data_IF_282330666091
#
_entry.id   IF_282330666091
#
_cell.length_a   1.000
_cell.length_b   1.000
_cell.length_c   1.000
_cell.angle_alpha   90.00
_cell.angle_beta   90.00
_cell.angle_gamma   90.00
#
_symmetry.space_group_name_H-M   'P 1'
#
loop_
_entity.id
_entity.type
_entity.pdbx_description
1 polymer ?
#
# COMPACT_ATOMS: atom_id res chain seq x y z
N UNK A 1 -16.77 -29.13 47.36
CA UNK A 1 -17.86 -28.44 46.70
C UNK A 1 -16.73 -27.41 46.10
N UNK A 2 -17.56 -27.33 44.12
CA UNK A 2 -15.96 -26.47 44.02
C UNK A 2 -15.10 -25.37 43.80
N UNK A 3 -14.51 -24.93 42.86
CA UNK A 3 -13.91 -25.40 41.12
C UNK A 3 -13.33 -24.65 40.81
N UNK A 4 -12.54 -24.84 40.00
CA UNK A 4 -11.25 -24.55 38.92
C UNK A 4 -11.45 -23.37 38.40
N UNK A 5 -10.35 -22.41 38.18
CA UNK A 5 -10.20 -21.67 36.87
C UNK A 5 -8.99 -21.49 36.77
N UNK A 6 -7.60 -22.24 36.14
CA UNK A 6 -7.08 -22.08 35.81
C UNK A 6 -6.97 -21.40 34.21
N UNK A 7 -6.65 -19.91 33.80
CA UNK A 7 -6.38 -20.11 32.63
C UNK A 7 -4.47 -18.86 32.35
N UNK A 8 -3.70 -20.46 31.80
CA UNK A 8 -2.89 -20.55 31.10
C UNK A 8 -2.57 -19.22 30.77
N UNK A 9 -1.26 -18.79 31.10
CA UNK A 9 -0.12 -17.98 30.81
C UNK A 9 0.24 -18.76 29.49
N UNK A 10 0.07 -17.78 28.41
CA UNK A 10 0.98 -18.07 26.95
C UNK A 10 1.87 -18.25 27.11
N UNK A 11 2.65 -19.39 26.93
CA UNK A 11 3.56 -20.32 26.99
C UNK A 11 4.83 -19.51 25.81
N UNK A 12 5.93 -19.62 26.06
CA UNK A 12 7.08 -20.18 24.88
C UNK A 12 6.90 -19.73 23.60
N UNK A 13 7.31 -18.75 22.84
CA UNK A 13 7.37 -18.89 21.25
C UNK A 13 8.99 -19.25 20.66
N UNK A 14 9.74 -19.72 21.86
CA UNK A 14 11.44 -20.09 21.72
C UNK A 14 11.12 -21.32 21.77
N UNK A 15 10.61 -22.08 21.17
CA UNK A 15 10.81 -23.75 20.76
C UNK A 15 10.51 -23.99 19.30
N UNK A 16 10.98 -24.52 18.27
CA UNK A 16 10.82 -25.98 17.54
C UNK A 16 9.64 -26.37 17.04
N UNK A 17 9.36 -27.03 16.05
CA UNK A 17 10.08 -28.05 15.39
C UNK A 17 10.05 -27.98 13.84
N UNK A 18 10.31 -28.61 12.41
CA UNK A 18 10.27 -29.09 11.60
C UNK A 18 9.56 -30.44 11.32
N UNK A 19 8.92 -30.98 10.71
CA UNK A 19 8.23 -32.08 10.03
C UNK A 19 7.56 -31.85 9.09
N UNK A 20 7.90 -31.58 7.75
CA UNK A 20 7.85 -33.46 6.61
C UNK A 20 6.15 -33.20 7.12
N UNK A 21 5.28 -33.51 6.33
CA UNK A 21 5.14 -34.00 4.70
C UNK A 21 3.66 -33.64 3.77
N UNK A 22 4.19 -34.31 2.47
CA UNK A 22 3.18 -34.49 1.15
C UNK A 22 2.23 -33.24 0.76
N UNK A 23 2.18 -32.98 -0.32
CA UNK A 23 2.49 -33.25 -1.73
C UNK A 23 0.85 -32.31 -2.14
N UNK A 24 1.05 -32.00 -3.26
CA UNK A 24 0.00 -30.39 -4.24
C UNK A 24 -0.39 -31.27 -5.75
N UNK A 25 -1.76 -32.09 -5.56
CA UNK A 25 -1.93 -32.70 -6.75
C UNK A 25 -3.07 -32.51 -6.85
N UNK A 26 -2.86 -30.51 -7.71
CA UNK A 26 -3.81 -30.35 -8.42
C UNK A 26 -3.74 -28.38 -8.80
N UNK A 27 -2.62 -29.09 -9.90
CA UNK A 27 -2.25 -27.60 -10.48
C UNK A 27 -2.21 -28.54 -12.19
N UNK A 28 -3.41 -28.97 -12.90
CA UNK A 28 -3.75 -29.25 -14.15
C UNK A 28 -4.89 -28.70 -14.82
N UNK A 29 -4.73 -27.49 -16.16
CA UNK A 29 -5.41 -27.05 -17.05
C UNK A 29 -6.65 -26.59 -17.06
N UNK A 30 -6.38 -25.17 -16.98
CA UNK A 30 -7.63 -24.47 -17.63
C UNK A 30 -7.23 -24.54 -18.86
N UNK A 31 -8.01 -25.23 -19.75
CA UNK A 31 -8.53 -24.78 -21.29
C UNK A 31 -9.86 -24.39 -21.92
N UNK A 32 -9.66 -23.41 -22.31
CA UNK A 32 -11.08 -22.45 -22.77
C UNK A 32 -11.66 -23.47 -23.60
N UNK A 33 -12.95 -23.98 -23.80
CA UNK A 33 -13.68 -23.82 -25.08
C UNK A 33 -14.43 -23.03 -25.76
N UNK A 34 -15.20 -22.16 -26.22
CA UNK A 34 -16.21 -21.81 -27.09
C UNK A 34 -17.85 -22.26 -27.37
N UNK A 35 -18.77 -22.13 -27.02
CA UNK A 35 -19.70 -22.10 -27.96
C UNK A 35 -21.26 -21.82 -27.53
N UNK A 36 -22.05 -20.86 -28.01
CA UNK A 36 -22.71 -19.38 -28.26
C UNK A 36 -24.16 -20.18 -28.26
N UNK A 37 -25.01 -20.31 -27.75
CA UNK A 37 -26.46 -20.55 -28.15
C UNK A 37 -27.55 -19.01 -28.66
N UNK A 38 -27.91 -19.25 -29.74
CA UNK A 38 -28.77 -18.47 -30.26
C UNK A 38 -30.07 -18.32 -29.84
N UNK A 39 -30.92 -17.38 -29.75
CA UNK A 39 -32.26 -17.06 -28.72
C UNK A 39 -33.14 -17.60 -29.75
N UNK A 40 -34.46 -18.39 -29.20
CA UNK A 40 -35.27 -18.99 -29.46
C UNK A 40 -36.87 -17.68 -30.02
N UNK A 41 -36.71 -17.88 -31.35
CA UNK A 41 -37.99 -17.14 -32.30
C UNK A 41 -39.48 -17.02 -31.70
N UNK A 42 -39.82 -15.85 -31.63
CA UNK A 42 -41.37 -14.80 -31.71
C UNK A 42 -42.64 -15.97 -31.90
N UNK A 43 -43.23 -16.16 -30.98
CA UNK A 43 -44.88 -16.29 -31.64
C UNK A 43 -45.57 -15.07 -31.68
N UNK A 44 -46.46 -15.49 -32.56
CA UNK A 44 -47.57 -14.27 -33.08
C UNK A 44 -48.28 -14.04 -31.99
N UNK A 45 -49.38 -12.81 -31.26
CA UNK A 45 -50.41 -12.05 -30.66
C UNK A 45 -51.13 -11.73 -31.27
N UNK A 46 -52.49 -11.47 -31.25
CA UNK A 46 -53.00 -10.54 -31.58
C UNK A 46 -53.30 -9.22 -31.56
N UNK A 47 -53.84 -8.20 -32.36
CA UNK A 47 -54.40 -7.31 -32.30
C UNK A 47 -54.87 -6.24 -31.23
N UNK A 48 -54.88 -5.24 -30.84
CA UNK A 48 -55.09 -4.47 -29.56
C UNK A 48 -56.53 -3.80 -30.04
N UNK A 49 -57.86 -3.60 -28.62
CA UNK A 49 -58.26 -2.84 -29.21
C UNK A 49 -58.51 -0.87 -28.51
N UNK A 50 -59.17 -0.18 -29.05
CA UNK A 50 -59.39 0.94 -29.54
C UNK A 50 -58.83 1.86 -28.04
N UNK A 51 -58.00 2.70 -28.83
CA UNK A 51 -57.73 3.85 -27.86
C UNK A 51 -58.33 4.65 -26.76
N UNK A 52 -57.87 4.64 -25.33
CA UNK A 52 -58.41 5.95 -24.39
C UNK A 52 -56.88 6.60 -24.24
N UNK A 53 -56.99 7.86 -24.98
CA UNK A 53 -56.76 9.09 -24.77
C UNK A 53 -55.85 9.54 -23.58
N UNK A 54 -55.18 8.98 -22.47
CA UNK A 54 -53.95 9.54 -21.51
C UNK A 54 -53.25 10.49 -22.04
N UNK A 55 -53.30 11.53 -21.18
CA UNK A 55 -52.10 13.21 -21.95
C UNK A 55 -50.78 11.82 -21.40
N UNK A 56 -50.45 12.01 -22.33
CA UNK A 56 -48.11 11.69 -22.30
C UNK A 56 -47.83 12.33 -21.82
N UNK A 57 -48.42 12.58 -20.52
CA UNK A 57 -45.99 13.51 -20.51
C UNK A 57 -45.22 12.59 -20.96
N UNK A 58 -44.74 13.63 -21.99
CA UNK A 58 -43.60 12.47 -22.71
C UNK A 58 -42.81 12.19 -21.35
N UNK A 59 -42.58 10.68 -21.45
CA UNK A 59 -41.09 10.52 -20.38
C UNK A 59 -39.76 11.17 -21.29
N UNK A 60 -39.57 11.92 -20.97
CA UNK A 60 -38.10 12.49 -21.80
C UNK A 60 -37.25 11.31 -21.72
N UNK A 61 -37.02 10.94 -23.00
CA UNK A 61 -35.65 9.90 -23.54
C UNK A 61 -34.54 10.25 -22.95
N UNK A 62 -34.52 9.73 -21.60
CA UNK A 62 -32.60 9.72 -21.33
C UNK A 62 -31.79 9.30 -22.19
N UNK A 63 -31.37 10.92 -23.13
CA UNK A 63 -30.49 10.27 -24.30
C UNK A 63 -28.76 10.40 -23.70
N UNK A 64 -28.36 9.55 -24.42
CA UNK A 64 -26.20 9.26 -24.18
C UNK A 64 -25.55 10.12 -23.07
N UNK A 65 -26.35 11.48 -23.73
CA UNK A 65 -25.85 13.02 -23.16
C UNK A 65 -25.92 12.95 -21.38
N UNK A 66 -27.25 12.65 -21.10
CA UNK A 66 -27.73 12.02 -19.82
C UNK A 66 -26.89 10.96 -19.27
N UNK A 67 -25.93 10.53 -19.24
CA UNK A 67 -25.03 9.32 -19.11
C UNK A 67 -24.01 9.82 -19.08
N UNK A 68 -23.16 10.92 -18.86
CA UNK A 68 -22.22 11.35 -18.68
C UNK A 68 -21.92 11.00 -17.08
N UNK A 69 -21.65 9.77 -16.87
CA UNK A 69 -21.25 9.56 -15.25
C UNK A 69 -20.00 10.96 -15.15
N UNK A 70 -20.17 11.55 -14.01
CA UNK A 70 -18.54 12.18 -13.70
C UNK A 70 -18.07 11.44 -13.24
N UNK A 71 -17.21 10.98 -13.95
CA UNK A 71 -15.73 10.25 -14.20
C UNK A 71 -15.02 10.49 -12.98
N UNK A 72 -14.77 11.60 -12.68
CA UNK A 72 -14.03 12.34 -11.63
C UNK A 72 -15.06 11.88 -10.17
N UNK A 73 -16.01 12.02 -10.16
CA UNK A 73 -16.83 11.52 -8.83
C UNK A 73 -17.04 10.05 -8.81
N UNK A 74 -17.48 9.36 -9.79
CA UNK A 74 -16.83 8.10 -9.97
C UNK A 74 -15.68 7.30 -9.28
N UNK A 75 -14.62 7.88 -9.92
CA UNK A 75 -13.28 7.08 -9.36
C UNK A 75 -13.27 7.95 -7.81
N UNK A 76 -13.42 8.80 -7.52
CA UNK A 76 -13.71 9.45 -6.02
C UNK A 76 -14.39 8.53 -5.00
N UNK A 77 -15.41 8.25 -5.19
CA UNK A 77 -16.39 7.09 -4.84
C UNK A 77 -15.76 5.62 -4.64
N UNK A 78 -14.89 5.20 -5.88
CA UNK A 78 -14.29 4.24 -5.78
C UNK A 78 -12.77 3.88 -4.63
N UNK A 79 -12.60 4.86 -5.01
CA UNK A 79 -11.12 5.21 -4.33
C UNK A 79 -11.06 5.78 -2.75
N UNK A 80 -11.82 6.19 -2.00
CA UNK A 80 -12.44 6.69 -0.71
C UNK A 80 -12.23 5.36 0.29
N UNK A 81 -13.22 4.32 0.20
CA UNK A 81 -13.07 3.82 1.22
C UNK A 81 -11.46 2.77 1.23
N UNK A 82 -10.39 2.45 0.49
CA UNK A 82 -9.55 2.72 0.55
C UNK A 82 -8.52 3.83 0.97
N UNK A 83 -8.70 4.95 1.33
CA UNK A 83 -8.11 5.67 1.75
C UNK A 83 -8.36 5.98 3.13
N UNK A 84 -9.35 5.55 3.50
CA UNK A 84 -10.31 5.39 4.99
C UNK A 84 -9.34 4.02 5.76
N UNK A 85 -9.91 2.86 5.20
CA UNK A 85 -8.35 1.91 5.16
C UNK A 85 -7.04 2.24 5.55
N UNK A 86 -6.76 2.79 4.59
CA UNK A 86 -5.12 3.79 4.66
C UNK A 86 -4.64 4.37 6.01
N UNK A 87 -5.62 5.03 6.17
CA UNK A 87 -6.00 5.86 7.41
C UNK A 87 -6.49 5.18 8.87
N UNK A 88 -6.77 3.69 9.06
CA UNK A 88 -7.36 3.08 9.77
C UNK A 88 -5.80 2.63 10.28
N UNK A 89 -5.23 2.01 9.22
CA UNK A 89 -3.34 1.30 9.57
C UNK A 89 -2.64 2.44 10.00
N UNK A 90 -3.10 3.63 9.21
CA UNK A 90 -1.78 4.54 9.89
C UNK A 90 -2.01 4.97 11.10
N UNK A 91 -3.63 5.05 11.92
CA UNK A 91 -4.18 5.54 13.21
C UNK A 91 -3.33 4.55 13.86
N UNK A 92 -3.63 2.81 14.03
CA UNK A 92 -2.94 1.89 14.84
C UNK A 92 -1.19 2.04 14.64
N UNK A 93 -0.72 2.51 13.71
CA UNK A 93 0.72 2.58 13.76
C UNK A 93 1.24 1.38 13.21
N UNK A 94 0.64 0.82 12.12
CA UNK A 94 0.58 -0.55 11.52
C UNK A 94 1.17 -0.37 10.16
N UNK A 95 3.07 -0.25 10.20
CA UNK A 95 3.42 -0.23 8.91
C UNK A 95 4.08 -1.95 8.61
N UNK A 96 3.56 -2.43 8.62
CA UNK A 96 4.11 -4.01 8.33
C UNK A 96 4.21 -4.45 6.59
N UNK A 97 5.05 -5.23 6.33
CA UNK A 97 4.94 -5.31 5.10
C UNK A 97 3.75 -6.12 4.14
N UNK A 98 2.62 -6.37 5.27
CA UNK A 98 1.26 -6.61 4.34
C UNK A 98 0.52 -4.93 4.07
N UNK A 99 0.73 -4.07 4.96
CA UNK A 99 -0.06 -2.97 4.55
C UNK A 99 0.46 -2.16 3.46
N UNK A 100 1.78 -2.30 2.88
CA UNK A 100 2.15 -1.99 1.76
C UNK A 100 1.07 -1.56 1.04
N UNK A 101 0.42 -2.13 -0.01
CA UNK A 101 -0.58 -2.35 -1.10
C UNK A 101 -1.73 -1.31 -0.74
N UNK A 102 -1.98 -1.12 0.39
CA UNK A 102 -3.07 -0.74 1.10
C UNK A 102 -3.01 1.14 1.13
N UNK A 103 -1.82 1.45 1.44
CA UNK A 103 -0.91 2.42 1.54
C UNK A 103 -0.60 3.46 0.49
N UNK A 104 -0.39 2.35 -0.64
CA UNK A 104 0.11 2.50 -2.36
C UNK A 104 -1.46 2.48 -2.60
N UNK A 105 -2.67 2.36 -2.95
CA UNK A 105 -3.87 2.51 -3.19
C UNK A 105 -4.17 4.03 -2.27
N UNK A 106 -4.13 3.91 -1.25
CA UNK A 106 -4.79 5.29 -0.72
C UNK A 106 -3.64 6.88 -0.87
N UNK A 107 -2.55 6.18 -1.19
CA UNK A 107 -1.90 7.28 -1.62
C UNK A 107 -2.41 7.78 -3.24
N UNK A 108 -2.76 7.06 -3.62
CA UNK A 108 -3.12 7.16 -5.22
C UNK A 108 -4.48 7.62 -5.55
N UNK A 109 -5.23 7.45 -4.79
CA UNK A 109 -6.75 7.88 -4.27
C UNK A 109 -6.28 9.30 -3.71
N UNK A 110 -5.82 9.35 -2.71
CA UNK A 110 -5.53 11.33 -2.30
C UNK A 110 -4.67 11.87 -3.32
N UNK A 111 -4.13 10.97 -4.06
CA UNK A 111 -2.95 12.07 -5.64
C UNK A 111 -4.44 12.43 -6.28
N UNK A 112 -5.45 11.47 -6.93
CA UNK A 112 -6.66 11.53 -7.65
C UNK A 112 -7.47 12.67 -6.84
N UNK A 113 -8.28 13.16 -5.90
CA UNK A 113 -8.51 14.24 -5.25
C UNK A 113 -7.64 15.62 -5.31
N UNK A 114 -6.30 15.39 -5.07
CA UNK A 114 -5.44 16.49 -5.37
C UNK A 114 -5.84 16.50 -6.90
N UNK A 115 -5.52 15.85 -7.59
CA UNK A 115 -5.12 16.26 -8.93
C UNK A 115 -6.92 16.53 -9.77
N UNK A 116 -7.80 16.21 -9.01
CA UNK A 116 -9.27 17.05 -9.62
C UNK A 116 -9.49 18.66 -9.09
N UNK A 117 -9.05 18.77 -7.84
CA UNK A 117 -9.24 19.99 -7.47
C UNK A 117 -8.08 20.79 -8.29
N UNK A 118 -6.64 20.61 -8.01
CA UNK A 118 -5.79 21.54 -9.24
C UNK A 118 -6.67 21.77 -10.19
N UNK A 119 -7.00 21.03 -11.26
CA UNK A 119 -7.86 21.37 -12.41
C UNK A 119 -8.54 22.80 -12.67
N UNK A 120 -9.00 23.01 -11.48
CA UNK A 120 -10.06 23.63 -11.41
C UNK A 120 -10.67 24.63 -10.29
N UNK A 121 -10.53 25.51 -9.93
CA UNK A 121 -10.99 25.84 -8.44
C UNK A 121 -12.37 25.41 -8.46
N UNK A 122 -13.49 25.82 -9.42
CA UNK A 122 -14.84 25.19 -9.60
C UNK A 122 -15.06 23.63 -9.15
N UNK A 123 -14.45 23.03 -9.55
CA UNK A 123 -14.26 21.42 -9.43
C UNK A 123 -14.87 20.92 -7.50
N UNK A 124 -14.30 22.02 -6.88
CA UNK A 124 -14.73 21.18 -5.29
C UNK A 124 -16.31 21.38 -5.75
N UNK A 125 -17.36 22.78 -5.68
CA UNK A 125 -18.04 22.83 -5.46
C UNK A 125 -18.98 22.22 -6.09
N UNK A 126 -18.54 21.48 -7.60
CA UNK A 126 -19.15 20.62 -8.13
C UNK A 126 -19.06 19.07 -7.25
N UNK A 127 -17.96 18.69 -6.77
CA UNK A 127 -17.66 17.55 -5.90
C UNK A 127 -18.23 17.56 -4.63
N UNK A 128 -18.73 18.77 -4.33
CA UNK A 128 -19.43 18.99 -2.50
C UNK A 128 -20.30 18.35 -2.89
N UNK A 129 -21.52 18.48 -3.57
CA UNK A 129 -22.49 17.85 -3.72
C UNK A 129 -22.38 16.09 -3.46
N UNK A 130 -21.25 15.26 -4.21
CA UNK A 130 -21.32 14.04 -4.13
C UNK A 130 -20.32 13.83 -2.91
N UNK A 131 -19.59 14.80 -2.21
CA UNK A 131 -18.81 14.56 -1.18
C UNK A 131 -19.86 14.67 0.03
N UNK A 132 -20.98 15.26 0.39
CA UNK A 132 -21.78 15.23 0.80
C UNK A 132 -22.88 14.02 0.93
N UNK A 133 -23.43 13.29 -0.21
CA UNK A 133 -24.15 12.65 -0.87
C UNK A 133 -23.49 11.06 -0.18
N UNK A 134 -22.30 10.74 -0.29
CA UNK A 134 -20.91 10.04 0.16
C UNK A 134 -20.66 9.71 1.32
N UNK A 135 -20.50 8.68 1.85
CA UNK A 135 -20.49 9.11 3.81
C UNK A 135 -18.92 8.55 3.51
N UNK A 136 -17.95 7.91 2.73
CA UNK A 136 -17.04 7.56 2.47
C UNK A 136 -15.93 8.82 1.95
N UNK A 137 -16.32 9.58 0.97
CA UNK A 137 -16.04 10.98 0.56
C UNK A 137 -16.17 11.90 1.66
N UNK A 138 -17.81 12.00 2.01
CA UNK A 138 -17.15 12.82 3.45
C UNK A 138 -16.25 12.39 4.47
N UNK A 139 -16.25 11.39 4.77
CA UNK A 139 -14.96 10.89 5.93
C UNK A 139 -13.70 11.42 5.37
N UNK A 140 -13.14 10.92 4.36
CA UNK A 140 -11.83 11.74 3.26
C UNK A 140 -11.69 12.85 3.78
N UNK A 141 -12.78 14.04 3.08
CA UNK A 141 -12.34 14.97 3.66
C UNK A 141 -12.64 15.81 5.13
N UNK A 142 -13.16 15.08 5.76
CA UNK A 142 -12.89 15.60 7.39
C UNK A 142 -12.02 15.07 7.59
N UNK A 143 -10.71 14.00 7.52
CA UNK A 143 -10.29 13.89 7.99
C UNK A 143 -8.75 15.28 7.42
N UNK A 144 -9.08 14.98 5.79
CA UNK A 144 -8.03 15.92 5.62
C UNK A 144 -7.62 17.24 6.31
N UNK A 145 -9.18 17.72 6.27
CA UNK A 145 -9.68 19.18 6.79
C UNK A 145 -9.01 18.91 8.42
N UNK A 146 -9.43 18.20 8.95
CA UNK A 146 -9.13 18.15 10.63
C UNK A 146 -7.05 17.97 10.71
N UNK A 147 -6.85 17.40 9.41
CA UNK A 147 -5.32 17.51 9.57
C UNK A 147 -4.55 18.78 9.25
N UNK A 148 -5.22 19.73 8.24
CA UNK A 148 -5.06 20.89 8.20
C UNK A 148 -5.27 22.02 9.69
N UNK A 149 -6.06 21.59 10.03
CA UNK A 149 -6.85 22.58 11.23
C UNK A 149 -5.86 22.58 12.45
N UNK A 150 -5.65 21.13 12.87
CA UNK A 150 -4.67 20.85 13.87
C UNK A 150 -3.10 21.42 13.44
N UNK A 151 -2.68 21.90 11.96
CA UNK A 151 -1.85 22.12 12.18
C UNK A 151 -1.83 23.90 11.78
N UNK A 152 -2.45 23.75 11.57
CA UNK A 152 -3.44 25.87 11.26
C UNK A 152 -3.96 26.39 11.87
N UNK A 153 -4.95 25.82 13.02
CA UNK A 153 -5.63 26.17 14.07
C UNK A 153 -7.04 26.42 12.96
N UNK A 154 -7.15 26.95 12.03
CA UNK A 154 -8.15 27.06 10.90
C UNK A 154 -8.54 25.81 9.99
N UNK A 155 -9.96 26.26 10.03
CA UNK A 155 -10.41 25.62 8.74
C UNK A 155 -10.00 25.71 7.53
N UNK A 156 -10.04 24.94 6.40
CA UNK A 156 -9.90 25.26 5.45
C UNK A 156 -11.10 25.96 4.31
N UNK A 157 -10.75 27.31 4.20
CA UNK A 157 -11.99 28.22 3.73
C UNK A 157 -12.01 28.36 1.92
N UNK A 158 -10.88 28.72 2.14
CA UNK A 158 -10.62 29.05 0.72
C UNK A 158 -10.17 27.54 -0.37
N UNK A 159 -10.24 27.73 -1.52
CA UNK A 159 -9.47 27.05 -2.28
C UNK A 159 -8.43 26.47 -2.15
N UNK A 160 -7.03 27.19 -2.39
CA UNK A 160 -6.11 26.87 -1.96
C UNK A 160 -5.49 26.24 -0.41
N UNK A 161 -6.48 26.85 0.05
CA UNK A 161 -6.32 25.78 1.60
C UNK A 161 -7.11 24.75 1.66
N UNK A 162 -8.11 24.36 0.77
CA UNK A 162 -8.57 22.69 0.75
C UNK A 162 -7.67 22.38 0.46
N UNK A 163 -7.15 22.82 -1.53
CA UNK A 163 -5.94 21.91 -2.00
C UNK A 163 -4.82 21.74 -1.11
N UNK A 164 -4.23 22.46 -0.19
CA UNK A 164 -3.09 22.32 0.68
C UNK A 164 -3.78 21.06 1.33
N UNK A 165 -4.46 21.32 1.85
CA UNK A 165 -4.94 19.99 2.57
C UNK A 165 -5.03 18.46 2.59
N UNK A 166 -5.35 18.35 1.17
CA UNK A 166 -5.24 17.43 0.34
C UNK A 166 -4.10 16.84 -0.06
N UNK A 167 -2.68 18.50 -0.17
CA UNK A 167 -1.66 18.08 -0.41
C UNK A 167 -0.76 17.49 0.92
N UNK A 168 -1.13 18.16 2.08
CA UNK A 168 -1.07 17.39 3.43
C UNK A 168 -1.35 16.26 3.45
N UNK A 169 -2.36 15.61 3.26
CA UNK A 169 -2.87 14.35 3.52
C UNK A 169 -1.92 13.15 2.48
N UNK A 170 -1.28 13.23 1.19
CA UNK A 170 -0.87 12.56 0.31
C UNK A 170 0.65 12.62 1.19
N UNK A 171 1.11 13.85 0.98
CA UNK A 171 2.60 13.60 2.36
C UNK A 171 2.77 12.47 3.31
N UNK A 172 1.50 12.42 3.45
CA UNK A 172 1.47 11.29 4.78
C UNK A 172 1.51 10.50 4.57
N UNK A 173 0.50 9.91 3.48
CA UNK A 173 0.38 8.57 3.16
C UNK A 173 2.06 8.11 1.88
N UNK A 174 2.29 9.49 1.81
CA UNK A 174 3.87 8.95 0.67
C UNK A 174 5.12 8.80 2.21
N UNK A 175 4.74 9.46 3.22
CA UNK A 175 5.40 8.86 4.78
C UNK A 175 4.90 7.14 5.05
N UNK A 176 4.01 7.03 4.81
CA UNK A 176 3.29 5.63 5.27
C UNK A 176 3.96 4.77 4.45
N UNK A 177 4.33 5.12 3.18
CA UNK A 177 4.15 4.05 2.24
C UNK A 177 5.81 4.08 2.38
N UNK A 178 6.60 4.99 2.14
CA UNK A 178 8.22 4.78 2.63
C UNK A 178 8.20 4.02 3.83
N UNK A 179 7.60 4.19 4.76
CA UNK A 179 7.67 3.17 6.17
C UNK A 179 7.40 1.89 5.47
N UNK A 180 6.33 1.79 5.03
CA UNK A 180 5.86 0.10 4.74
C UNK A 180 6.64 -0.26 3.71
N UNK A 181 7.36 0.20 3.19
CA UNK A 181 8.15 0.01 1.68
C UNK A 181 9.38 -0.49 2.40
N UNK A 182 10.11 -0.13 3.13
CA UNK A 182 11.23 -0.49 4.11
C UNK A 182 11.23 -1.72 4.87
N UNK A 183 9.70 -2.25 5.41
CA UNK A 183 9.43 -2.78 5.74
C UNK A 183 9.38 -4.50 5.35
N UNK A 184 8.73 -4.35 4.52
CA UNK A 184 8.49 -5.22 2.76
C UNK A 184 10.08 -5.21 2.85
N UNK A 185 11.15 -4.40 2.34
CA UNK A 185 12.25 -5.00 2.13
C UNK A 185 12.97 -5.43 3.14
N UNK A 186 12.68 -5.46 4.45
CA UNK A 186 13.60 -6.04 5.67
C UNK A 186 12.73 -7.80 5.52
N UNK A 187 11.55 -8.18 4.97
CA UNK A 187 10.81 -9.22 4.39
C UNK A 187 11.35 -9.69 3.57
N UNK A 188 11.68 -9.18 2.60
CA UNK A 188 12.72 -9.70 1.02
C UNK A 188 14.16 -9.92 1.58
N UNK A 189 14.80 -9.21 2.35
CA UNK A 189 16.11 -9.04 2.80
C UNK A 189 16.45 -10.80 3.12
N UNK A 190 15.24 -11.48 4.01
CA UNK A 190 15.81 -12.71 4.45
C UNK A 190 15.68 -13.98 3.41
N UNK A 191 15.20 -13.47 2.19
CA UNK A 191 15.66 -14.08 1.02
C UNK A 191 17.06 -14.72 1.02
N UNK A 192 17.63 -13.40 1.49
CA UNK A 192 19.66 -14.02 1.39
C UNK A 192 20.29 -14.10 2.51
N UNK A 193 19.33 -14.18 3.71
CA UNK A 193 19.98 -14.84 4.86
C UNK A 193 19.61 -16.13 5.33
N UNK A 194 20.81 -16.51 5.86
CA UNK A 194 21.15 -17.67 6.73
C UNK A 194 20.18 -18.14 7.55
N UNK A 195 19.66 -19.19 8.18
CA UNK A 195 18.84 -19.25 9.13
C UNK A 195 19.40 -19.15 10.50
N UNK A 196 21.07 -18.61 10.92
CA UNK A 196 21.54 -18.54 11.17
C UNK A 196 21.69 -16.63 12.01
N UNK A 197 20.66 -16.13 10.48
CA UNK A 197 20.66 -14.78 10.51
C UNK A 197 22.03 -13.79 9.49
N UNK A 198 22.46 -14.60 9.30
CA UNK A 198 24.06 -14.34 8.97
C UNK A 198 23.52 -14.10 7.28
N UNK A 199 24.91 -13.40 6.61
CA UNK A 199 24.51 -13.31 5.05
C UNK A 199 24.93 -15.12 4.27
N UNK A 200 24.12 -15.41 2.98
CA UNK A 200 24.13 -16.23 2.59
C UNK A 200 24.93 -15.80 1.51
N UNK A 201 26.55 -15.69 1.24
CA UNK A 201 27.17 -15.26 0.33
C UNK A 201 27.13 -16.22 -1.03
N UNK A 202 26.99 -17.74 -0.37
CA UNK A 202 26.99 -18.69 -1.68
C UNK A 202 26.18 -18.16 -2.23
N UNK A 203 24.81 -18.32 -1.69
CA UNK A 203 23.07 -17.90 -2.29
C UNK A 203 23.54 -17.04 -3.71
N UNK A 204 23.83 -15.61 -2.53
CA UNK A 204 24.65 -14.63 -3.64
C UNK A 204 25.26 -14.67 -4.49
N UNK A 205 26.13 -14.90 -4.40
CA UNK A 205 27.00 -15.56 -5.68
C UNK A 205 26.45 -16.57 -6.88
N UNK A 206 25.62 -17.19 -6.82
CA UNK A 206 24.96 -17.99 -7.08
C UNK A 206 24.02 -17.29 -8.08
N UNK A 207 23.22 -16.32 -7.27
CA UNK A 207 22.09 -15.08 -8.03
C UNK A 207 22.82 -13.89 -8.89
N UNK A 208 24.09 -13.98 -8.78
CA UNK A 208 24.95 -13.21 -9.20
C UNK A 208 24.66 -13.30 -11.09
N UNK A 209 25.86 -14.70 -10.38
CA UNK A 209 26.62 -15.57 -11.88
C UNK A 209 25.17 -15.62 -12.76
N UNK A 210 23.46 -16.36 -11.95
CA UNK A 210 22.89 -16.85 -12.60
C UNK A 210 22.41 -15.11 -13.47
N UNK A 211 22.72 -14.40 -13.39
CA UNK A 211 22.08 -12.82 -14.18
C UNK A 211 20.61 -12.85 -13.28
N UNK A 212 19.81 -13.25 -12.10
CA UNK A 212 18.64 -13.14 -12.46
C UNK A 212 17.99 -11.44 -11.93
N UNK A 213 17.22 -11.99 -12.87
CA UNK A 213 16.29 -10.49 -13.02
C UNK A 213 16.07 -10.16 -12.01
N UNK A 214 15.48 -10.81 -11.08
CA UNK A 214 14.44 -10.71 -9.55
C UNK A 214 15.39 -10.40 -8.90
N UNK A 215 16.55 -10.48 -8.57
CA UNK A 215 17.74 -10.44 -7.78
C UNK A 215 18.38 -8.79 -8.25
N UNK A 216 18.34 -8.67 -9.51
CA UNK A 216 18.46 -7.08 -9.85
C UNK A 216 17.82 -6.19 -9.30
N UNK A 217 16.09 -6.74 -9.25
CA UNK A 217 15.25 -5.82 -8.44
C UNK A 217 15.53 -5.64 -7.58
N UNK A 218 15.39 -7.01 -6.71
CA UNK A 218 15.82 -6.97 -5.37
C UNK A 218 17.17 -5.92 -5.13
N UNK A 219 17.85 -5.98 -5.47
CA UNK A 219 19.42 -5.11 -5.11
C UNK A 219 18.95 -3.67 -5.08
N UNK A 220 17.62 -3.46 -6.46
CA UNK A 220 17.61 -1.56 -6.64
C UNK A 220 16.74 -1.52 -5.74
N UNK A 221 15.57 -2.06 -5.43
CA UNK A 221 14.89 -2.10 -4.08
C UNK A 221 15.84 -1.88 -2.48
N UNK A 222 16.38 -2.57 -2.71
CA UNK A 222 17.43 -2.53 -1.45
C UNK A 222 18.00 -1.36 -1.55
N UNK A 223 18.95 -0.71 -2.79
CA UNK A 223 19.70 0.86 -2.82
C UNK A 223 18.79 1.46 -2.39
N UNK A 224 17.18 1.41 -2.72
CA UNK A 224 16.23 2.81 -2.61
C UNK A 224 15.98 2.98 -1.07
N UNK A 225 16.20 1.65 -0.68
CA UNK A 225 15.11 1.65 0.89
C UNK A 225 15.92 1.62 1.88
N UNK A 226 17.30 1.52 1.39
CA UNK A 226 18.21 1.82 2.57
C UNK A 226 18.53 3.23 2.75
N UNK A 227 18.67 4.18 1.34
CA UNK A 227 18.64 5.71 1.55
C UNK A 227 17.74 6.10 2.64
N UNK A 228 16.36 5.46 2.10
CA UNK A 228 14.81 5.99 2.77
C UNK A 228 15.21 6.11 4.37
N UNK A 229 15.45 4.47 4.85
CA UNK A 229 15.71 3.82 6.41
C UNK A 229 17.32 5.06 7.03
N UNK A 230 18.38 5.27 6.52
CA UNK A 230 19.05 6.52 6.44
C UNK A 230 17.98 7.66 6.95
N UNK A 231 17.53 8.38 6.25
CA UNK A 231 16.83 9.41 6.49
C UNK A 231 15.59 9.49 7.50
N UNK A 232 15.13 8.41 7.69
CA UNK A 232 14.00 8.15 8.73
C UNK A 232 14.78 7.94 10.14
N UNK A 233 16.18 7.24 10.02
CA UNK A 233 16.84 7.66 11.59
C UNK A 233 17.47 9.29 11.57
N UNK A 234 17.53 9.98 10.68
CA UNK A 234 18.06 10.90 10.78
C UNK A 234 16.80 12.15 11.16
N UNK A 235 16.09 12.06 11.10
CA UNK A 235 14.72 12.82 10.99
C UNK A 235 14.24 12.07 12.39
N UNK A 236 14.72 10.98 13.12
CA UNK A 236 14.25 10.90 14.28
C UNK A 236 12.79 10.08 14.68
N UNK A 237 12.33 9.25 13.03
CA UNK A 237 10.78 8.90 13.04
C UNK A 237 11.22 7.37 12.41
N UNK A 238 11.43 7.17 13.76
CA UNK A 238 11.86 5.84 13.98
C UNK A 238 10.43 5.24 14.76
N UNK A 239 9.67 5.39 14.66
CA UNK A 239 8.18 5.11 14.72
C UNK A 239 8.27 3.28 15.88
N UNK A 240 8.06 3.50 17.14
CA UNK A 240 7.75 2.43 17.60
C UNK A 240 6.60 1.75 17.63
N UNK A 241 5.83 1.41 16.61
CA UNK A 241 5.18 0.94 16.26
C UNK A 241 4.74 -0.54 15.54
N UNK A 242 3.85 -1.43 15.43
CA UNK A 242 4.22 -3.01 14.35
C UNK A 242 4.73 -2.61 13.30
N UNK A 243 5.87 -3.52 12.77
CA UNK A 243 6.61 -3.44 11.86
C UNK A 243 7.49 -3.08 11.57
N UNK A 244 8.03 -1.70 12.38
CA UNK A 244 9.36 -0.64 12.19
C UNK A 244 10.36 -0.28 13.19
N UNK A 245 10.48 -1.06 14.27
CA UNK A 245 10.91 -0.96 15.70
C UNK A 245 12.47 0.16 15.19
N UNK A 246 12.85 1.04 15.61
CA UNK A 246 14.52 1.62 15.63
C UNK A 246 15.52 0.80 15.35
N UNK A 247 15.26 -0.62 16.46
CA UNK A 247 16.03 -1.69 16.46
C UNK A 247 16.30 -2.62 15.04
N UNK A 248 15.12 -2.65 14.49
CA UNK A 248 14.86 -3.31 13.48
C UNK A 248 15.41 -2.62 12.04
N UNK A 249 14.81 -1.05 12.00
CA UNK A 249 15.78 -0.63 11.25
C UNK A 249 17.61 -0.27 10.98
N UNK A 250 17.99 -0.40 12.38
CA UNK A 250 19.18 -0.69 12.45
C UNK A 250 19.60 -1.95 12.11
N UNK A 251 19.38 -3.05 12.23
CA UNK A 251 19.53 -4.18 11.50
C UNK A 251 19.23 -4.42 10.04
N UNK A 252 18.47 -3.60 9.79
CA UNK A 252 18.21 -3.92 8.28
C UNK A 252 19.31 -2.67 7.65
N UNK A 253 19.78 -1.74 8.22
CA UNK A 253 20.99 -1.31 7.41
C UNK A 253 21.98 -1.77 7.47
N UNK A 254 22.42 -3.08 8.85
CA UNK A 254 23.58 -3.57 8.90
C UNK A 254 23.20 -4.46 7.97
N UNK A 255 22.75 -5.67 7.53
CA UNK A 255 22.67 -6.40 6.96
C UNK A 255 22.40 -6.20 5.59
N UNK A 256 21.71 -5.52 4.89
CA UNK A 256 21.34 -4.59 4.10
C UNK A 256 22.65 -4.14 3.14
N UNK A 257 23.55 -3.41 4.02
CA UNK A 257 24.85 -2.60 3.75
C UNK A 257 25.93 -3.82 3.67
N UNK A 258 25.68 -4.72 3.73
CA UNK A 258 26.52 -5.81 3.97
C UNK A 258 26.14 -6.49 2.28
N UNK A 259 24.89 -6.90 2.23
CA UNK A 259 24.62 -7.34 0.99
C UNK A 259 25.25 -6.66 -0.04
N UNK A 260 24.53 -5.06 0.13
CA UNK A 260 25.27 -4.35 -1.19
C UNK A 260 26.79 -4.14 -0.97
N UNK A 261 27.41 -4.51 -0.43
CA UNK A 261 28.74 -4.71 -0.21
C UNK A 261 29.31 -6.04 -0.74
N UNK A 262 28.88 -6.81 -0.78
CA UNK A 262 28.84 -8.16 -1.09
C UNK A 262 28.71 -8.18 -2.43
N UNK A 263 27.89 -7.91 -2.79
CA UNK A 263 27.12 -7.43 -4.56
C UNK A 263 28.23 -6.83 -5.28
N UNK A 264 27.98 -5.92 -4.92
CA UNK A 264 29.57 -4.49 -5.33
C UNK A 264 31.19 -5.04 -5.80
N UNK A 265 31.04 -6.11 -4.67
CA UNK A 265 32.68 -6.58 -4.75
C UNK A 265 32.65 -7.79 -6.10
N UNK A 266 31.01 -7.92 -6.24
CA UNK A 266 31.23 -9.46 -7.20
C UNK A 266 31.37 -8.94 -8.31
N UNK A 267 30.50 -7.62 -8.80
CA UNK A 267 30.39 -6.82 -9.84
C UNK A 267 31.46 -5.77 -10.22
N UNK A 268 32.81 -5.98 -9.26
CA UNK A 268 34.17 -5.05 -9.68
C UNK A 268 34.05 -3.29 -9.58
N UNK A 269 33.25 -3.22 -9.06
CA UNK A 269 32.71 -1.72 -7.97
C UNK A 269 33.41 -1.41 -6.72
N UNK A 270 34.70 -1.01 -6.73
CA UNK A 270 35.32 -0.83 -5.49
C UNK A 270 34.34 0.43 -4.61
N UNK A 271 34.18 1.74 -5.20
CA UNK A 271 33.97 2.27 -4.70
C UNK A 271 32.39 2.43 -4.11
N UNK A 272 31.29 1.69 -4.64
CA UNK A 272 30.31 1.49 -3.84
C UNK A 272 30.86 0.26 -3.08
N UNK A 273 31.13 -0.68 -2.81
CA UNK A 273 31.45 -1.74 -1.94
C UNK A 273 32.19 -1.16 -1.27
N UNK A 274 33.06 -0.04 -1.21
CA UNK A 274 33.76 0.44 0.00
C UNK A 274 32.66 1.45 0.81
N UNK A 275 31.64 2.47 0.15
CA UNK A 275 30.81 2.70 0.45
C UNK A 275 29.76 1.67 1.74
N UNK A 276 29.15 1.11 0.85
CA UNK A 276 28.37 0.23 1.72
C UNK A 276 29.20 -0.25 3.01
N UNK A 277 30.21 -1.14 2.85
CA UNK A 277 31.59 -1.22 3.50
C UNK A 277 31.30 -0.77 5.06
N UNK A 278 31.72 0.66 4.69
CA UNK A 278 32.21 1.60 6.04
C UNK A 278 30.70 2.13 6.49
N UNK A 279 29.00 2.06 5.69
CA UNK A 279 27.50 2.07 6.00
C UNK A 279 27.79 1.00 6.92
N UNK A 280 27.84 -0.31 6.58
CA UNK A 280 27.87 -1.49 7.69
C UNK A 280 28.80 -1.56 8.52
N UNK A 281 29.76 -0.78 8.82
CA UNK A 281 30.62 -0.83 9.95
C UNK A 281 30.54 0.16 10.78
N UNK A 282 29.71 1.09 10.24
CA UNK A 282 29.10 2.56 11.12
C UNK A 282 28.39 1.84 12.07
N UNK A 283 27.09 1.39 11.52
CA UNK A 283 25.82 1.21 11.86
C UNK A 283 26.11 -0.50 13.25
N UNK A 284 27.46 -1.16 12.64
CA UNK A 284 27.71 -1.93 13.46
C UNK A 284 28.18 -1.76 14.95
N UNK A 285 28.82 -0.71 14.93
CA UNK A 285 29.66 -0.36 15.78
C UNK A 285 28.89 0.23 16.99
N UNK A 286 27.72 1.15 15.98
CA UNK A 286 26.42 1.82 17.11
C UNK A 286 25.85 0.80 18.00
N UNK A 287 25.76 -0.30 17.30
CA UNK A 287 24.82 -1.46 17.75
C UNK A 287 25.48 -2.48 19.52
N UNK A 288 26.70 -1.63 20.01
CA UNK A 288 26.92 -1.71 20.91
C UNK A 288 26.11 -1.12 21.53
N UNK A 289 24.68 -1.58 22.67
CA UNK A 289 24.68 -1.07 23.85
C UNK A 289 25.32 -1.00 24.62
N UNK A 290 26.36 0.15 25.15
CA UNK A 290 26.34 0.24 26.36
C UNK A 290 25.98 -1.12 27.51
N UNK A 291 26.69 -1.92 27.95
CA UNK A 291 26.49 -2.54 28.96
C UNK A 291 26.00 -2.45 30.48
#
# INVERSE_FOLDING_TARGET
MAGDNKQLSDFDLNSFDIDVDLDNPFADEIKANKSKPEPPRRADAPPPPAARTIESVEPRRRSSKDFNPDMDALLLTAQSPLIIEGMKNYTQGNFSSTTLPVYQEALRGVALYTKILDRNPNNYNKLKELIDSDTDCREVETIAFNMYKMMHNIEPDSYQEKLAAFEKFELLFKEAVNKASVSNSMRLLKKYLLMSGSLDEIKIRTCFTANNPDFASDIQNFIQHLKLAHDMVKKGKCEISKGLKGRDINIYIIKTSYLLYSYYSLAGNADLAEYYGRVHSNYKKYFVIRE
#
